data_IF_498385376630
#
_entry.id   IF_498385376630
#
_cell.length_a   1.000
_cell.length_b   1.000
_cell.length_c   1.000
_cell.angle_alpha   90.00
_cell.angle_beta   90.00
_cell.angle_gamma   90.00
#
_symmetry.space_group_name_H-M   'P 1'
#
loop_
_entity.id
_entity.type
_entity.pdbx_description
1 polymer ?
#
# COMPACT_ATOMS: atom_id res chain seq x y z
N UNK A 1 -8.53 2.10 0.42
CA UNK A 1 -9.62 2.92 1.66
C UNK A 1 -10.97 2.13 2.10
N UNK A 2 -10.91 2.46 3.28
CA UNK A 2 -12.83 1.40 3.21
C UNK A 2 -14.17 2.34 2.81
N UNK A 3 -13.84 3.75 2.40
CA UNK A 3 -15.11 3.94 1.70
C UNK A 3 -15.90 3.08 1.36
N UNK A 4 -14.91 2.68 -0.26
CA UNK A 4 -15.50 1.91 -1.13
C UNK A 4 -16.75 1.05 -0.62
N UNK A 5 -16.65 0.60 0.34
CA UNK A 5 -16.89 -0.54 1.24
C UNK A 5 -18.40 -0.26 1.86
N UNK A 6 -18.38 1.12 2.71
CA UNK A 6 -18.84 1.72 3.05
C UNK A 6 -19.96 2.56 2.20
N UNK A 7 -19.97 2.83 1.23
CA UNK A 7 -20.40 3.53 0.35
C UNK A 7 -21.31 2.31 -0.22
N UNK A 8 -20.73 1.05 -0.54
CA UNK A 8 -21.94 0.00 -0.98
C UNK A 8 -22.34 -0.55 0.11
N UNK A 9 -22.40 -0.16 1.62
CA UNK A 9 -23.37 -0.75 2.53
C UNK A 9 -23.35 -1.54 3.41
N UNK A 10 -21.55 -2.29 3.23
CA UNK A 10 -21.14 -3.33 3.38
C UNK A 10 -20.35 -2.93 4.91
N UNK A 11 -20.39 -3.82 5.80
CA UNK A 11 -19.47 -3.78 7.01
C UNK A 11 -18.23 -4.41 6.88
N UNK A 12 -17.45 -3.84 7.81
CA UNK A 12 -15.97 -3.87 7.58
C UNK A 12 -15.43 -4.14 8.44
N UNK A 13 -14.69 -5.48 8.52
CA UNK A 13 -13.95 -5.95 10.06
C UNK A 13 -12.54 -6.33 9.81
N UNK A 14 -12.03 -5.39 10.63
CA UNK A 14 -10.64 -5.46 10.11
C UNK A 14 -9.53 -6.16 10.82
N UNK A 15 -8.57 -6.90 9.71
CA UNK A 15 -7.80 -8.50 10.41
C UNK A 15 -6.12 -7.73 10.38
N UNK A 16 -5.97 -8.14 12.15
CA UNK A 16 -4.49 -7.44 12.44
C UNK A 16 -3.43 -7.89 11.32
N UNK A 17 -2.80 -7.21 10.47
CA UNK A 17 -1.63 -7.62 9.87
C UNK A 17 -0.44 -6.68 10.80
N UNK A 18 0.22 -7.57 11.86
CA UNK A 18 1.53 -7.00 12.30
C UNK A 18 2.56 -7.37 12.62
N UNK A 19 3.65 -7.17 12.80
CA UNK A 19 4.85 -7.54 13.12
C UNK A 19 4.43 -8.94 14.10
N UNK A 20 5.19 -9.99 13.65
CA UNK A 20 5.47 -11.27 15.01
C UNK A 20 3.59 -12.00 14.88
N UNK A 21 2.73 -11.27 14.43
CA UNK A 21 1.51 -12.05 14.42
C UNK A 21 1.23 -13.05 13.46
N UNK A 22 0.12 -13.96 13.77
CA UNK A 22 -0.21 -14.81 12.65
C UNK A 22 -1.35 -14.33 11.99
N UNK A 23 -1.21 -13.98 10.98
CA UNK A 23 -1.99 -13.16 10.01
C UNK A 23 -3.01 -14.09 9.19
N UNK A 24 -3.00 -15.48 9.33
CA UNK A 24 -3.65 -16.50 9.07
C UNK A 24 -4.82 -17.18 9.82
N UNK A 25 -4.49 -17.10 10.98
CA UNK A 25 -5.02 -17.26 12.31
C UNK A 25 -5.86 -16.72 12.39
N UNK A 26 -5.91 -14.78 12.42
CA UNK A 26 -6.68 -13.75 12.53
C UNK A 26 -7.45 -13.73 11.43
N UNK A 27 -7.22 -13.90 9.84
CA UNK A 27 -8.08 -14.28 8.80
C UNK A 27 -8.90 -15.20 9.24
N UNK A 28 -8.81 -16.48 9.53
CA UNK A 28 -9.97 -17.70 9.77
C UNK A 28 -10.48 -17.35 10.86
N UNK A 29 -10.13 -16.47 11.92
CA UNK A 29 -11.11 -16.11 13.22
C UNK A 29 -12.06 -15.23 13.22
N UNK A 30 -11.08 -14.04 12.02
CA UNK A 30 -12.49 -13.13 11.44
C UNK A 30 -13.71 -13.72 10.95
N UNK A 31 -12.99 -14.68 10.16
CA UNK A 31 -14.11 -15.40 8.61
C UNK A 31 -15.19 -16.18 9.99
N UNK A 32 -14.65 -17.02 11.22
CA UNK A 32 -15.41 -17.90 11.93
C UNK A 32 -16.05 -17.02 12.81
N UNK A 33 -15.78 -15.90 13.02
CA UNK A 33 -17.03 -15.34 14.08
C UNK A 33 -17.38 -13.91 13.64
N UNK A 34 -17.49 -13.93 12.21
CA UNK A 34 -18.50 -13.23 11.70
C UNK A 34 -19.93 -13.94 11.51
N UNK A 35 -21.42 -13.57 11.23
CA UNK A 35 -22.52 -13.64 10.96
C UNK A 35 -23.18 -12.45 10.10
N UNK A 36 -23.79 -12.78 8.90
CA UNK A 36 -23.10 -13.92 7.93
C UNK A 36 -21.46 -13.53 7.52
N UNK A 37 -21.31 -15.08 7.39
CA UNK A 37 -19.93 -14.98 6.60
C UNK A 37 -19.32 -14.07 5.57
N UNK A 38 -18.27 -13.11 5.83
CA UNK A 38 -17.56 -12.29 5.41
C UNK A 38 -17.60 -12.51 3.56
N UNK A 39 -18.19 -11.98 2.61
CA UNK A 39 -18.14 -11.54 1.68
C UNK A 39 -17.03 -11.91 0.23
N UNK A 40 -16.14 -10.90 1.18
CA UNK A 40 -14.51 -10.94 0.62
C UNK A 40 -13.51 -10.49 1.40
N UNK A 41 -12.46 -10.83 1.30
CA UNK A 41 -11.16 -10.22 1.88
C UNK A 41 -10.55 -9.19 1.12
N UNK A 42 -9.98 -8.34 1.35
CA UNK A 42 -9.55 -7.39 0.68
C UNK A 42 -7.96 -7.11 1.20
N UNK A 43 -7.25 -7.44 0.01
CA UNK A 43 -5.40 -7.02 0.50
C UNK A 43 -4.72 -6.24 -0.64
N UNK A 44 -3.81 -5.66 0.07
CA UNK A 44 -2.62 -4.62 -0.71
C UNK A 44 -1.28 -5.00 -0.43
N UNK A 45 -0.85 -5.49 -1.67
CA UNK A 45 0.66 -5.94 -1.52
C UNK A 45 1.30 -5.64 -2.61
N UNK A 46 2.25 -4.93 -2.83
CA UNK A 46 3.31 -4.49 -1.62
C UNK A 46 2.83 -2.99 -1.35
N UNK A 47 2.46 -2.96 0.35
CA UNK A 47 1.47 -2.58 1.35
C UNK A 47 1.61 -1.28 1.62
N UNK A 48 0.56 -0.35 1.18
CA UNK A 48 0.23 0.65 2.01
C UNK A 48 -0.80 0.79 3.00
N UNK A 49 -0.16 1.20 4.41
CA UNK A 49 1.16 1.79 4.79
C UNK A 49 2.41 1.12 4.98
N UNK A 50 2.77 0.00 5.66
CA UNK A 50 3.17 -0.53 5.83
C UNK A 50 5.05 -1.15 5.11
N UNK A 51 4.75 -0.75 3.66
CA UNK A 51 5.69 -1.66 2.71
C UNK A 51 6.03 -2.59 2.78
N UNK A 52 5.14 -3.34 3.18
CA UNK A 52 5.24 -4.82 3.82
C UNK A 52 5.35 -5.99 2.24
N UNK A 53 6.39 -6.88 2.05
CA UNK A 53 6.37 -7.44 0.94
C UNK A 53 6.17 -8.66 1.11
N UNK A 54 5.36 -9.75 0.47
CA UNK A 54 5.15 -11.00 0.27
C UNK A 54 5.75 -12.18 -0.32
N UNK A 55 5.96 -13.17 -0.53
CA UNK A 55 5.70 -14.26 -1.30
C UNK A 55 4.72 -14.99 -1.97
N UNK A 56 5.01 -15.84 -3.22
CA UNK A 56 3.87 -16.13 -3.89
C UNK A 56 3.36 -17.56 -2.74
N UNK A 57 3.90 -17.90 -1.53
CA UNK A 57 3.79 -18.70 -0.64
C UNK A 57 2.69 -18.38 0.36
N UNK A 58 2.69 -16.92 0.65
CA UNK A 58 1.86 -16.57 0.98
C UNK A 58 0.49 -16.55 0.75
N UNK A 59 0.34 -15.71 -0.65
CA UNK A 59 -0.85 -15.42 -1.89
C UNK A 59 -1.43 -16.64 -1.81
N UNK A 60 -0.36 -18.23 -2.07
CA UNK A 60 -1.24 -19.21 -1.93
C UNK A 60 -1.79 -19.40 -1.32
N UNK A 61 -1.51 -19.16 0.03
CA UNK A 61 -2.59 -19.61 1.56
C UNK A 61 -3.54 -19.21 1.28
N UNK A 62 -3.45 -17.20 0.95
CA UNK A 62 -4.64 -16.97 1.14
C UNK A 62 -5.70 -17.47 0.52
N UNK A 63 -5.40 -17.53 -1.08
CA UNK A 63 -6.47 -18.54 -2.13
C UNK A 63 -6.52 -19.89 -1.40
N UNK A 64 -5.96 -20.18 -0.62
CA UNK A 64 -6.60 -21.63 -0.20
C UNK A 64 -7.86 -21.35 1.16
N UNK A 65 -7.38 -20.76 2.04
CA UNK A 65 -8.43 -20.00 2.69
C UNK A 65 -9.63 -19.85 2.38
N UNK A 66 -9.29 -18.55 1.61
CA UNK A 66 -10.45 -17.83 0.23
C UNK A 66 -11.37 -19.07 0.18
N UNK A 67 -10.61 -20.27 -0.89
CA UNK A 67 -11.32 -21.26 -0.81
C UNK A 67 -11.99 -22.38 0.07
N UNK A 68 -11.36 -22.29 0.94
CA UNK A 68 -12.17 -23.05 1.99
C UNK A 68 -13.23 -22.66 2.55
N UNK A 69 -13.33 -21.18 2.68
CA UNK A 69 -13.74 -20.29 3.53
C UNK A 69 -15.25 -19.79 2.28
N UNK A 70 -15.22 -20.22 0.74
CA UNK A 70 -16.16 -19.48 -0.06
C UNK A 70 -15.95 -18.22 -0.26
N UNK A 71 -15.29 -17.33 -0.05
CA UNK A 71 -14.88 -15.73 0.52
C UNK A 71 -14.05 -15.20 -0.36
N UNK A 72 -14.74 -13.88 -1.21
CA UNK A 72 -13.60 -13.92 -2.76
C UNK A 72 -12.49 -12.73 -2.15
N UNK A 73 -11.38 -13.19 -2.73
CA UNK A 73 -10.03 -12.38 -3.02
C UNK A 73 -10.06 -11.30 -3.82
N UNK A 74 -10.03 -10.09 -3.40
CA UNK A 74 -9.94 -8.68 -4.27
C UNK A 74 -8.08 -8.19 -3.85
N UNK A 75 -7.12 -8.67 -4.73
CA UNK A 75 -5.88 -7.93 -4.58
C UNK A 75 -5.43 -6.52 -4.92
N UNK A 76 -5.30 -5.48 -4.65
CA UNK A 76 -4.81 -4.03 -5.14
C UNK A 76 -3.28 -4.91 -4.88
N UNK A 77 -2.89 -4.49 -6.25
CA UNK A 77 -1.09 -4.74 -6.47
C UNK A 77 -0.65 -3.31 -7.39
N UNK A 78 -1.63 -2.21 -7.06
CA UNK A 78 -1.00 -0.53 -7.19
C UNK A 78 0.68 -0.38 -7.34
N UNK A 79 1.40 -0.38 -6.72
CA UNK A 79 2.89 -0.45 -6.36
C UNK A 79 3.57 -2.11 -6.70
N UNK A 80 3.70 -2.59 -7.58
CA UNK A 80 3.88 -4.14 -8.24
C UNK A 80 5.11 -3.46 -8.74
N UNK A 81 5.51 -2.62 -9.93
CA UNK A 81 6.38 -1.80 -10.54
C UNK A 81 7.62 -1.11 -9.42
N UNK A 82 6.96 -0.73 -8.10
CA UNK A 82 7.94 0.54 -7.53
C UNK A 82 8.47 -0.59 -6.33
N UNK A 83 9.63 -1.62 -7.07
CA UNK A 83 9.90 -2.48 -5.69
C UNK A 83 11.96 -2.15 -6.31
N UNK A 84 12.57 -2.38 -4.57
CA UNK A 84 13.98 -2.14 -5.21
C UNK A 84 14.68 -3.75 -4.31
N UNK A 85 15.88 -3.74 -4.77
CA UNK A 85 17.27 -4.44 -4.23
C UNK A 85 17.11 -5.86 -4.57
N UNK A 86 16.29 -6.29 -5.96
CA UNK A 86 16.03 -7.14 -6.40
C UNK A 86 14.75 -8.31 -5.96
N UNK A 87 13.95 -7.19 -5.15
CA UNK A 87 12.19 -8.24 -4.87
C UNK A 87 11.18 -7.60 -6.38
N UNK A 88 10.66 -8.82 -6.60
CA UNK A 88 9.63 -8.90 -7.68
C UNK A 88 8.00 -8.94 -6.86
N UNK A 89 7.38 -8.24 -6.56
CA UNK A 89 6.03 -8.63 -6.54
C UNK A 89 5.03 -9.74 -7.28
N UNK A 90 4.69 -10.72 -6.39
CA UNK A 90 4.19 -11.63 -6.78
C UNK A 90 2.42 -11.40 -7.28
N UNK A 91 1.92 -11.58 -8.10
CA UNK A 91 0.57 -11.78 -8.48
C UNK A 91 -0.42 -13.08 -7.85
N UNK A 92 -1.20 -12.53 -7.34
CA UNK A 92 -2.10 -13.39 -6.56
C UNK A 92 -2.29 -14.26 -7.83
N UNK A 93 -2.29 -13.91 -9.31
CA UNK A 93 -2.75 -15.07 -10.36
C UNK A 93 -2.10 -15.91 -10.57
N UNK A 94 -0.46 -15.63 -10.29
CA UNK A 94 0.14 -16.87 -9.79
C UNK A 94 0.02 -18.39 -9.51
N UNK A 95 -0.88 -18.24 -8.74
CA UNK A 95 -1.53 -18.82 -7.97
C UNK A 95 -2.44 -20.17 -8.13
N UNK A 96 -2.22 -21.41 -8.60
CA UNK A 96 -2.97 -22.18 -9.68
C UNK A 96 -4.47 -22.15 -8.82
N UNK A 97 -5.76 -22.02 -9.75
CA UNK A 97 -6.60 -21.95 -9.41
C UNK A 97 -7.68 -20.79 -8.64
N UNK A 98 -6.38 -19.08 -8.73
CA UNK A 98 -6.76 -18.29 -7.94
C UNK A 98 -7.82 -17.68 -9.06
N UNK A 99 -8.21 -17.55 -10.14
CA UNK A 99 -9.33 -16.98 -10.80
C UNK A 99 -10.68 -17.49 -10.60
N UNK A 100 -10.41 -18.93 -9.89
CA UNK A 100 -11.79 -19.00 -9.19
C UNK A 100 -12.22 -18.14 -8.33
N UNK A 101 -11.48 -17.61 -7.53
CA UNK A 101 -11.97 -17.18 -5.95
C UNK A 101 -11.51 -15.43 -6.10
N UNK A 102 -10.65 -15.04 -7.37
CA UNK A 102 -10.21 -13.89 -6.78
C UNK A 102 -10.18 -12.58 -8.07
N UNK A 103 -9.92 -11.36 -7.66
CA UNK A 103 -9.65 -10.53 -8.91
C UNK A 103 -8.51 -9.69 -8.19
N UNK A 104 -7.29 -9.37 -9.17
CA UNK A 104 -6.48 -8.33 -8.83
C UNK A 104 -6.34 -6.95 -9.91
N UNK A 105 -6.40 -6.14 -9.30
CA UNK A 105 -6.41 -4.66 -9.40
C UNK A 105 -5.17 -4.21 -9.81
N UNK A 106 -4.81 -3.06 -10.91
CA UNK A 106 -3.36 -2.78 -10.77
C UNK A 106 -4.17 -0.96 -11.34
N UNK A 107 -3.34 -0.20 -10.96
CA UNK A 107 -3.03 1.64 -11.86
C UNK A 107 -1.85 1.72 -11.90
N UNK A 108 -2.19 2.29 -13.42
CA UNK A 108 -0.89 3.45 -13.53
C UNK A 108 -0.26 4.32 -12.87
N UNK A 109 -0.79 4.62 -11.88
CA UNK A 109 -0.99 5.86 -10.97
C UNK A 109 0.55 6.11 -10.56
N UNK A 110 1.07 4.92 -10.26
CA UNK A 110 2.14 4.80 -9.46
C UNK A 110 3.41 4.60 -10.45
N UNK A 111 3.78 3.29 -11.19
CA UNK A 111 4.37 2.72 -12.48
C UNK A 111 4.58 4.08 -13.24
N UNK A 112 3.91 4.76 -13.68
CA UNK A 112 3.88 5.59 -14.87
C UNK A 112 3.67 7.21 -14.32
N UNK A 113 3.73 7.36 -13.35
CA UNK A 113 3.84 8.86 -12.90
C UNK A 113 2.28 9.30 -13.25
N UNK A 114 1.31 8.47 -13.25
CA UNK A 114 -0.09 8.99 -13.77
C UNK A 114 -0.95 9.48 -13.06
N UNK A 115 -0.71 9.70 -11.42
CA UNK A 115 -2.02 10.16 -9.83
C UNK A 115 -3.48 10.75 -10.75
N UNK A 116 -3.07 11.49 -11.63
CA UNK A 116 -4.06 12.43 -11.82
C UNK A 116 -5.04 11.96 -12.51
N UNK A 117 -4.81 10.78 -13.81
CA UNK A 117 -5.47 10.20 -14.59
C UNK A 117 -6.22 9.10 -14.85
N UNK A 118 -6.26 9.03 -13.06
CA UNK A 118 -6.99 7.63 -13.08
C UNK A 118 -7.65 6.28 -14.26
N UNK A 119 -6.34 5.97 -14.84
CA UNK A 119 -6.71 4.24 -14.95
C UNK A 119 -5.81 3.43 -14.32
N UNK A 120 -6.43 2.21 -14.67
CA UNK A 120 -6.27 1.00 -14.44
C UNK A 120 -6.77 -0.25 -15.08
N UNK A 121 -6.58 -1.39 -14.05
CA UNK A 121 -7.69 -2.06 -14.46
C UNK A 121 -7.71 -3.17 -13.72
N UNK A 122 -8.74 -4.39 -13.69
CA UNK A 122 -9.34 -5.71 -13.02
C UNK A 122 -9.13 -6.79 -13.56
N UNK A 123 -8.24 -7.81 -13.03
CA UNK A 123 -8.49 -9.25 -13.94
C UNK A 123 -8.28 -10.00 -12.80
N UNK A 124 -8.43 -11.40 -13.30
CA UNK A 124 -9.22 -12.56 -12.74
C UNK A 124 -10.29 -13.32 -13.03
N UNK A 125 -11.52 -13.14 -11.79
CA UNK A 125 -12.40 -14.07 -11.81
C UNK A 125 -13.53 -13.84 -12.87
N UNK A 126 -13.86 -14.32 -13.82
CA UNK A 126 -14.72 -13.79 -15.23
C UNK A 126 -16.14 -13.66 -14.61
N UNK A 127 -16.77 -13.98 -13.59
CA UNK A 127 -17.75 -13.61 -12.58
C UNK A 127 -17.71 -12.24 -12.02
N UNK A 128 -16.97 -11.85 -11.64
CA UNK A 128 -16.58 -10.60 -10.99
C UNK A 128 -15.99 -9.63 -11.70
N UNK A 129 -15.35 -9.93 -12.40
CA UNK A 129 -15.44 -8.92 -14.31
C UNK A 129 -16.48 -8.95 -14.94
N UNK A 130 -17.28 -9.39 -15.13
CA UNK A 130 -18.82 -9.28 -15.94
C UNK A 130 -19.38 -8.85 -14.70
N UNK A 131 -19.56 -8.98 -13.42
CA UNK A 131 -20.55 -7.73 -12.70
C UNK A 131 -20.02 -6.70 -12.75
N UNK A 132 -18.88 -5.96 -12.58
CA UNK A 132 -17.98 -5.22 -12.87
C UNK A 132 -17.83 -4.18 -14.09
N UNK A 133 -17.92 -5.26 -15.35
CA UNK A 133 -18.76 -4.54 -16.46
C UNK A 133 -20.21 -4.44 -16.45
N UNK A 134 -21.17 -4.67 -16.15
CA UNK A 134 -22.74 -4.87 -15.82
C UNK A 134 -22.46 -3.33 -15.24
N UNK A 135 -22.17 -3.36 -14.06
CA UNK A 135 -21.90 -2.45 -13.44
C UNK A 135 -21.93 -0.51 -13.71
N UNK A 136 -20.46 -1.04 -14.60
CA UNK A 136 -20.01 0.56 -15.12
C UNK A 136 -20.92 0.93 -16.52
N UNK A 137 -21.47 0.00 -16.80
CA UNK A 137 -22.38 0.26 -18.23
C UNK A 137 -23.26 1.44 -17.61
N UNK A 138 -23.55 1.55 -16.39
CA UNK A 138 -24.81 2.21 -15.85
C UNK A 138 -24.10 3.47 -15.23
N UNK A 139 -22.75 3.24 -14.87
CA UNK A 139 -22.16 4.61 -13.95
C UNK A 139 -21.44 5.17 -15.29
N UNK A 140 -21.04 4.81 -16.47
CA UNK A 140 -20.09 5.47 -17.24
C UNK A 140 -20.31 5.23 -18.61
N UNK A 141 -19.76 6.17 -19.46
CA UNK A 141 -19.76 5.68 -21.12
C UNK A 141 -18.47 5.14 -21.64
N UNK A 142 -17.80 4.33 -20.52
CA UNK A 142 -16.64 4.13 -21.00
C UNK A 142 -15.36 4.89 -20.16
N UNK A 143 -14.35 4.66 -20.07
CA UNK A 143 -13.28 5.01 -20.11
C UNK A 143 -13.04 6.35 -20.61
N UNK A 144 -12.58 7.53 -20.70
CA UNK A 144 -12.32 8.68 -21.58
C UNK A 144 -10.91 8.15 -22.74
N UNK A 145 -11.32 7.62 -24.19
CA UNK A 145 -10.82 6.83 -25.20
C UNK A 145 -9.52 7.39 -24.87
N UNK A 146 -8.66 8.72 -25.12
CA UNK A 146 -7.32 8.99 -25.03
C UNK A 146 -6.72 8.52 -24.00
N UNK A 147 -7.52 8.97 -22.93
CA UNK A 147 -6.38 8.09 -21.62
C UNK A 147 -6.03 6.41 -21.98
N UNK A 148 -7.45 5.63 -21.97
CA UNK A 148 -6.95 4.55 -23.03
C UNK A 148 -5.92 4.18 -24.03
N UNK A 149 -5.61 4.90 -24.69
CA UNK A 149 -4.66 5.01 -25.82
C UNK A 149 -3.42 5.32 -25.30
N UNK A 150 -3.15 5.90 -24.50
CA UNK A 150 -2.27 6.90 -23.56
C UNK A 150 -1.45 5.39 -22.49
N UNK A 151 -2.10 4.74 -22.21
CA UNK A 151 -2.65 2.97 -21.02
C UNK A 151 -2.02 2.40 -22.26
N UNK A 152 -2.35 1.90 -23.03
CA UNK A 152 -1.56 1.40 -24.29
C UNK A 152 -0.28 1.60 -24.86
N UNK A 153 0.27 2.88 -24.88
CA UNK A 153 1.65 3.35 -25.06
C UNK A 153 2.26 3.12 -23.65
N UNK A 154 2.04 2.85 -22.30
CA UNK A 154 2.48 3.24 -21.09
C UNK A 154 2.94 1.44 -20.56
N UNK A 155 1.66 0.83 -21.29
CA UNK A 155 2.15 -1.01 -20.64
C UNK A 155 2.54 -1.35 -21.81
N UNK A 156 2.81 -0.85 -23.14
CA UNK A 156 3.19 -1.74 -24.04
C UNK A 156 4.85 -1.26 -24.73
N UNK A 157 5.44 0.03 -24.13
CA UNK A 157 6.50 1.01 -24.53
C UNK A 157 7.14 1.16 -23.42
N UNK A 158 6.94 1.66 -22.17
CA UNK A 158 7.40 2.49 -21.13
C UNK A 158 8.36 1.73 -19.77
N UNK A 159 8.89 0.79 -19.83
CA UNK A 159 9.41 -0.16 -19.31
C UNK A 159 10.63 0.14 -18.88
N UNK A 160 11.20 1.15 -19.96
CA UNK A 160 12.65 1.80 -19.39
C UNK A 160 12.05 2.84 -18.64
N UNK A 161 10.88 3.61 -18.52
CA UNK A 161 10.52 4.77 -17.66
C UNK A 161 10.06 4.39 -16.36
N UNK A 162 9.82 3.27 -16.39
CA UNK A 162 8.95 2.23 -15.22
C UNK A 162 10.51 2.32 -14.11
N UNK A 163 11.95 1.59 -14.87
CA UNK A 163 13.10 1.54 -14.01
C UNK A 163 13.28 2.93 -14.18
N UNK A 164 13.25 4.08 -14.72
CA UNK A 164 13.87 5.58 -14.07
C UNK A 164 13.37 5.71 -13.13
N UNK A 165 11.56 5.83 -12.88
CA UNK A 165 10.45 5.50 -11.92
C UNK A 165 11.10 5.00 -10.39
N UNK A 166 11.79 3.40 -11.03
CA UNK A 166 11.98 2.81 -9.74
C UNK A 166 13.62 3.26 -8.99
N UNK A 167 14.49 3.44 -9.84
CA UNK A 167 15.43 3.74 -9.56
C UNK A 167 15.27 5.63 -9.03
N UNK A 168 14.55 5.94 -9.22
CA UNK A 168 14.98 7.52 -8.92
C UNK A 168 13.67 7.84 -6.75
N UNK A 169 13.04 6.70 -6.84
CA UNK A 169 12.22 5.82 -6.14
C UNK A 169 13.45 5.46 -4.88
N UNK A 170 14.15 4.12 -5.58
CA UNK A 170 14.84 3.74 -4.60
C UNK A 170 16.20 5.32 -4.15
N UNK A 171 16.71 5.99 -4.69
CA UNK A 171 17.90 6.92 -4.20
C UNK A 171 17.02 7.63 -3.36
N UNK A 172 15.60 8.12 -3.54
CA UNK A 172 14.93 8.71 -2.20
C UNK A 172 14.69 7.92 -0.92
N UNK A 173 14.51 6.86 -1.14
CA UNK A 173 14.28 6.05 0.08
C UNK A 173 15.80 5.86 1.00
N UNK A 174 16.60 5.56 -0.10
CA UNK A 174 18.18 5.72 0.95
C UNK A 174 18.29 6.88 1.19
N UNK A 175 18.45 7.69 0.99
CA UNK A 175 18.58 9.39 1.29
C UNK A 175 17.79 9.34 2.92
N UNK A 176 16.83 9.51 2.56
CA UNK A 176 15.73 9.02 3.75
C UNK A 176 16.01 8.77 5.01
N UNK A 177 16.29 7.39 4.47
CA UNK A 177 16.05 5.84 5.55
C UNK A 177 17.59 6.22 6.36
N UNK A 178 18.86 6.83 4.97
CA UNK A 178 20.26 6.60 5.73
C UNK A 178 20.38 7.92 6.69
N UNK A 179 19.55 9.37 6.71
CA UNK A 179 19.10 10.73 7.49
C UNK A 179 18.92 10.66 8.16
N UNK A 180 17.84 9.98 8.04
CA UNK A 180 16.86 9.36 9.73
C UNK A 180 17.39 8.48 10.47
N UNK A 181 18.09 7.59 10.14
CA UNK A 181 19.10 6.58 11.24
C UNK A 181 20.23 7.60 11.42
N UNK A 182 20.88 8.60 10.64
CA UNK A 182 21.79 9.00 11.03
C UNK A 182 21.65 10.64 12.04
N UNK A 183 20.34 10.53 12.00
CA UNK A 183 19.73 11.45 12.86
C UNK A 183 19.45 11.44 14.75
N UNK A 184 19.55 9.64 14.64
CA UNK A 184 18.98 9.07 15.52
C UNK A 184 17.80 8.41 15.87
N UNK A 185 17.25 7.86 14.42
CA UNK A 185 15.69 7.45 14.39
C UNK A 185 15.87 6.38 13.01
N UNK A 186 16.36 5.82 13.59
CA UNK A 186 16.52 4.10 12.96
C UNK A 186 14.95 4.02 12.57
N UNK A 187 15.27 3.34 11.11
CA UNK A 187 13.82 3.10 9.95
C UNK A 187 14.58 2.22 9.23
N UNK A 188 13.36 0.69 9.38
CA UNK A 188 13.60 0.09 8.28
C UNK A 188 13.38 0.62 6.78
N UNK A 189 14.69 -0.08 5.67
CA UNK A 189 14.72 0.46 4.63
C UNK A 189 13.81 -0.59 4.04
N UNK A 190 12.77 0.04 3.33
CA UNK A 190 11.18 -1.01 2.55
C UNK A 190 11.66 -1.16 1.29
N UNK A 191 11.73 -2.62 1.21
CA UNK A 191 11.75 -3.21 0.01
C UNK A 191 10.73 -3.22 -1.36
N UNK A 192 9.72 -2.18 -1.35
CA UNK A 192 9.17 -1.55 -2.44
C UNK A 192 7.79 -0.09 -1.62
N UNK A 193 7.40 -0.36 -2.66
CA UNK A 193 6.41 0.92 -2.26
C UNK A 193 7.10 2.87 -2.29
N UNK A 194 6.26 3.54 -2.33
CA UNK A 194 6.83 4.91 -2.00
C UNK A 194 6.83 5.61 -0.97
N UNK A 195 6.82 4.61 0.18
CA UNK A 195 7.00 4.67 1.42
C UNK A 195 8.06 4.29 2.53
N UNK A 196 7.97 4.91 3.01
CA UNK A 196 8.80 4.43 4.89
C UNK A 196 7.93 4.85 5.98
N UNK A 197 7.40 3.61 6.47
CA UNK A 197 6.79 3.35 7.51
C UNK A 197 7.90 3.15 8.99
N UNK A 198 7.50 4.39 9.26
CA UNK A 198 8.36 4.65 10.63
C UNK A 198 8.09 4.82 11.92
N UNK A 199 7.87 3.70 13.03
CA UNK A 199 8.10 3.70 14.26
C UNK A 199 8.25 4.83 15.24
N UNK A 200 7.50 5.59 15.66
CA UNK A 200 7.69 6.63 16.71
C UNK A 200 8.51 6.30 17.60
N UNK A 201 9.73 7.36 17.85
CA UNK A 201 10.83 6.93 18.46
C UNK A 201 10.31 6.94 20.39
N UNK A 202 11.03 6.14 20.75
CA UNK A 202 10.28 5.48 22.42
C UNK A 202 9.96 6.86 22.72
N UNK A 203 10.85 7.82 23.06
CA UNK A 203 10.37 8.98 23.82
C UNK A 203 9.22 10.30 23.15
N UNK A 204 8.77 9.56 22.29
CA UNK A 204 7.84 10.08 21.82
C UNK A 204 6.34 9.61 21.58
N UNK A 205 6.49 8.16 21.59
CA UNK A 205 5.25 7.11 21.60
C UNK A 205 3.94 7.20 22.48
N UNK A 206 4.17 7.53 23.73
CA UNK A 206 3.25 8.20 24.34
C UNK A 206 2.39 9.29 23.68
N UNK A 207 2.92 9.88 23.26
CA UNK A 207 2.00 11.24 22.26
C UNK A 207 1.19 10.31 21.34
N UNK A 208 1.26 9.44 20.64
CA UNK A 208 0.64 9.01 19.68
C UNK A 208 0.97 9.63 18.14
N UNK A 209 0.50 8.74 16.85
CA UNK A 209 0.87 9.41 16.05
C UNK A 209 0.53 10.59 15.53
N UNK A 210 -0.83 11.00 15.91
CA UNK A 210 -1.53 12.37 15.70
C UNK A 210 -0.33 13.59 15.93
N UNK A 211 -0.38 13.91 17.27
CA UNK A 211 0.37 15.21 18.22
C UNK A 211 2.06 14.52 17.62
N UNK A 212 2.67 13.64 17.58
CA UNK A 212 3.75 13.43 17.36
C UNK A 212 3.62 13.93 15.79
N UNK A 213 2.84 13.62 14.85
CA UNK A 213 3.02 14.32 13.16
C UNK A 213 2.91 15.62 13.11
N UNK A 214 1.91 16.45 14.10
CA UNK A 214 2.01 17.82 14.64
C UNK A 214 3.36 18.57 14.61
N UNK A 215 4.33 17.96 16.27
CA UNK A 215 5.11 18.40 16.43
C UNK A 215 6.05 18.62 15.29
N UNK A 216 6.13 17.71 14.32
CA UNK A 216 7.16 17.33 13.45
C UNK A 216 6.89 18.39 12.67
N UNK A 217 5.45 18.56 12.09
CA UNK A 217 5.02 19.70 11.50
C UNK A 217 5.48 21.19 11.92
N UNK A 218 5.29 21.25 12.99
CA UNK A 218 5.30 22.52 13.60
C UNK A 218 6.67 22.94 13.95
N UNK A 219 7.42 21.62 14.44
CA UNK A 219 8.95 22.06 14.82
C UNK A 219 10.41 21.76 14.08
N UNK A 220 9.63 20.55 12.94
CA UNK A 220 10.64 20.21 12.08
C UNK A 220 10.64 20.81 10.64
N UNK A 221 8.92 21.26 10.55
CA UNK A 221 8.64 21.70 9.62
C UNK A 221 8.51 20.68 8.04
N UNK A 222 8.26 19.61 8.77
CA UNK A 222 8.23 17.87 8.12
C UNK A 222 6.61 17.48 8.03
N UNK A 223 5.63 17.53 6.96
CA UNK A 223 4.12 16.87 7.04
C UNK A 223 4.51 15.11 6.56
N UNK A 224 4.16 14.56 7.70
CA UNK A 224 3.80 13.22 7.57
C UNK A 224 2.46 12.84 7.67
N UNK A 225 2.21 11.67 7.00
CA UNK A 225 0.85 11.48 7.46
C UNK A 225 0.50 10.54 8.85
N UNK A 226 -0.52 10.28 9.82
CA UNK A 226 -0.13 9.82 10.99
C UNK A 226 -0.56 8.24 11.13
N UNK A 227 -0.22 7.57 11.77
CA UNK A 227 -0.61 6.25 11.50
C UNK A 227 -1.85 5.43 11.64
N UNK A 228 -2.20 6.21 13.14
CA UNK A 228 -3.73 6.20 13.27
C UNK A 228 -4.80 6.13 12.02
N UNK A 229 -4.57 6.72 11.18
CA UNK A 229 -4.90 7.26 9.75
C UNK A 229 -5.04 5.87 9.28
N UNK A 230 -4.48 5.10 9.19
CA UNK A 230 -4.34 3.40 8.39
C UNK A 230 -5.43 2.92 9.30
N UNK A 231 -5.18 2.82 10.67
CA UNK A 231 -6.20 1.99 11.59
C UNK A 231 -5.46 1.85 12.87
N UNK A 232 -6.22 1.84 14.20
CA UNK A 232 -5.70 1.73 15.33
C UNK A 232 -4.42 1.00 15.59
N UNK A 233 -4.23 -0.16 14.87
CA UNK A 233 -2.94 -0.66 15.17
C UNK A 233 -1.55 -0.16 14.03
N UNK A 234 -1.69 1.18 13.70
CA UNK A 234 -0.39 2.35 13.19
C UNK A 234 -0.50 3.36 14.12
N UNK A 235 -1.07 3.53 15.56
CA UNK A 235 -1.13 4.95 15.73
C UNK A 235 0.40 4.87 16.69
N UNK A 236 1.38 3.65 16.49
CA UNK A 236 2.80 3.74 17.21
C UNK A 236 3.75 4.36 15.90
N UNK A 237 3.28 4.26 14.77
CA UNK A 237 4.13 4.84 13.11
C UNK A 237 3.61 6.21 12.76
N UNK A 238 4.25 6.48 11.90
CA UNK A 238 3.95 7.24 11.10
C UNK A 238 4.32 7.44 9.57
N UNK A 239 4.11 7.44 8.78
CA UNK A 239 4.55 7.56 7.10
C UNK A 239 4.89 8.57 6.51
N UNK A 240 6.11 8.34 5.65
CA UNK A 240 6.41 9.03 4.96
C UNK A 240 6.38 8.82 3.34
N UNK A 241 6.22 9.86 2.87
CA UNK A 241 6.00 9.51 1.38
C UNK A 241 7.50 10.21 0.74
N UNK A 242 7.82 9.01 -0.15
CA UNK A 242 8.99 9.60 -1.46
C UNK A 242 9.07 10.63 -2.54
N UNK A 243 7.99 11.40 -2.07
CA UNK A 243 7.30 12.50 -3.51
C UNK A 243 8.02 14.00 -3.75
N UNK A 244 9.30 13.99 -2.33
CA UNK A 244 9.88 14.94 -2.66
C UNK A 244 11.49 14.56 -3.45
N UNK A 245 12.10 15.19 -3.71
CA UNK A 245 13.77 15.50 -4.38
C UNK A 245 14.35 15.53 -3.22
N UNK A 246 15.77 14.68 -3.29
CA UNK A 246 16.74 14.52 -2.53
C UNK A 246 17.23 15.92 -1.79
N UNK A 247 17.16 16.81 -2.34
CA UNK A 247 18.01 18.33 -1.34
C UNK A 247 16.32 18.64 -0.85
N UNK A 248 15.13 18.63 -0.77
CA UNK A 248 14.09 18.35 0.25
C UNK A 248 14.44 17.85 0.88
N UNK A 249 14.47 15.98 0.82
CA UNK A 249 14.61 15.44 1.57
C UNK A 249 15.77 15.56 2.88
N UNK A 250 16.92 15.88 1.94
CA UNK A 250 17.73 16.31 2.96
C UNK A 250 17.82 17.57 4.01
N UNK A 251 16.59 18.42 3.68
CA UNK A 251 16.35 19.48 4.42
C UNK A 251 15.54 18.94 5.60
N UNK A 252 14.17 18.14 5.30
CA UNK A 252 13.96 17.73 6.50
C UNK A 252 14.23 17.06 7.53
N UNK A 253 15.31 15.98 7.06
CA UNK A 253 15.92 15.08 8.24
C UNK A 253 16.84 15.98 8.75
N UNK A 254 17.49 17.14 8.20
CA UNK A 254 17.97 18.22 9.04
C UNK A 254 16.87 18.89 9.67
N UNK A 255 15.68 18.92 9.52
CA UNK A 255 14.97 19.69 10.82
C UNK A 255 14.38 18.55 11.98
N UNK A 256 14.30 17.41 11.48
CA UNK A 256 14.10 16.07 11.93
C UNK A 256 15.13 16.01 12.96
N UNK A 257 16.67 15.95 12.72
CA UNK A 257 17.76 15.88 13.76
C UNK A 257 17.75 17.41 14.78
N UNK A 258 17.17 18.37 13.78
CA UNK A 258 17.48 19.49 15.27
C UNK A 258 16.20 19.64 16.29
N UNK A 259 15.25 18.69 15.58
CA UNK A 259 13.89 18.69 16.70
C UNK A 259 14.56 17.69 18.17
N UNK A 260 15.21 16.46 17.11
CA UNK A 260 15.51 15.49 18.40
C UNK A 260 16.64 16.10 19.17
N UNK A 261 17.36 16.43 18.58
CA UNK A 261 18.84 17.46 19.76
C UNK A 261 18.09 18.17 20.79
N UNK A 262 17.30 18.74 20.73
CA UNK A 262 16.63 19.66 21.19
C UNK A 262 15.66 18.81 22.54
N UNK A 263 15.29 17.84 21.95
CA UNK A 263 14.51 17.12 23.19
C UNK A 263 15.53 15.94 23.81
N UNK A 264 16.50 15.76 23.80
CA UNK A 264 17.59 14.99 23.98
C UNK A 264 18.31 15.56 25.54
#
# INVERSE_FOLDING_TARGET
HPYGFVIAGADIRHVPLVKGGDFFAEIEKAIKNSWPKPKMLVINFPGNPTTQCVDLDFLTRVVTIAKEHNIWVVHDVAYADIVFDGYEAPSILQVPGAKDIAVEFFSLSKSYNMPGWRVGFMVGNKELVSALARMKSYLDYGMFTPIQVAAIVALEQCDDEVEKIRDMYQHRRDVLCEGLTAAGWPVDKPKATMFVWAEIPDQYKEMGSLEFAKKLLLEAKVAVSPGVGFGEYGDDHVRFSLIENEQRTRQAVRGIREMLRKDS
#
